data_IF_978184057190
#
_entry.id   IF_978184057190
#
_cell.length_a   1.000
_cell.length_b   1.000
_cell.length_c   1.000
_cell.angle_alpha   90.00
_cell.angle_beta   90.00
_cell.angle_gamma   90.00
#
_symmetry.space_group_name_H-M   'P 1'
#
loop_
_entity.id
_entity.type
_entity.pdbx_description
1 polymer ?
#
# COMPACT_ATOMS: atom_id res chain seq x y z
N UNK A 1 17.12 34.83 -7.90
CA UNK A 1 15.58 34.13 -7.74
C UNK A 1 15.52 32.55 -8.61
N UNK A 2 15.36 31.64 -7.71
CA UNK A 2 14.89 31.01 -8.40
C UNK A 2 13.53 30.63 -8.87
N UNK A 3 12.93 30.54 -9.79
CA UNK A 3 11.88 30.68 -10.40
C UNK A 3 10.99 29.91 -9.89
N UNK A 4 9.55 29.43 -9.79
CA UNK A 4 8.62 28.60 -8.95
C UNK A 4 8.64 27.27 -9.45
N UNK A 5 9.06 27.93 -10.91
CA UNK A 5 8.88 26.50 -11.89
C UNK A 5 9.74 25.45 -11.70
N UNK A 6 11.26 26.48 -11.16
CA UNK A 6 12.18 25.28 -10.93
C UNK A 6 12.47 25.03 -9.48
N UNK A 7 12.25 25.52 -8.45
CA UNK A 7 11.86 24.85 -7.29
C UNK A 7 10.82 23.74 -7.17
N UNK A 8 9.64 23.55 -7.76
CA UNK A 8 8.63 22.58 -8.33
C UNK A 8 9.36 21.63 -9.20
N UNK A 9 10.33 21.69 -10.40
CA UNK A 9 11.20 20.66 -10.20
C UNK A 9 12.19 19.69 -9.43
N UNK A 10 12.76 20.69 -8.94
CA UNK A 10 13.79 20.37 -8.08
C UNK A 10 12.62 19.60 -6.78
N UNK A 11 11.79 19.98 -6.35
CA UNK A 11 11.15 19.70 -4.88
C UNK A 11 10.68 17.73 -5.63
N UNK A 12 10.21 17.79 -6.92
CA UNK A 12 9.91 16.78 -7.20
C UNK A 12 10.93 15.27 -7.77
N UNK A 13 12.06 16.10 -8.20
CA UNK A 13 13.17 15.30 -8.28
C UNK A 13 13.53 14.82 -6.65
N UNK A 14 13.50 15.27 -5.64
CA UNK A 14 13.90 14.90 -4.62
C UNK A 14 15.42 14.33 -4.51
N UNK A 15 16.08 15.04 -4.93
CA UNK A 15 17.72 14.37 -5.06
C UNK A 15 18.65 14.86 -4.16
N UNK A 16 18.25 15.46 -3.15
CA UNK A 16 18.84 16.44 -2.24
C UNK A 16 20.24 15.89 -1.63
N UNK A 17 21.65 16.04 -1.42
CA UNK A 17 22.58 15.85 -0.61
C UNK A 17 22.87 15.09 -0.28
N UNK A 18 22.35 15.20 1.13
CA UNK A 18 21.65 14.58 2.47
C UNK A 18 21.65 13.14 2.36
N UNK A 19 22.69 12.59 2.72
CA UNK A 19 21.75 10.88 3.05
C UNK A 19 21.47 10.55 4.42
N UNK A 20 20.16 10.05 4.18
CA UNK A 20 19.43 9.91 5.62
C UNK A 20 20.13 8.84 6.43
N UNK A 21 20.49 9.12 7.57
CA UNK A 21 21.07 8.11 8.70
C UNK A 21 19.84 6.95 9.12
N UNK A 22 20.49 5.94 9.07
CA UNK A 22 19.57 4.78 10.01
C UNK A 22 18.48 5.46 10.78
N UNK A 23 19.22 6.31 12.12
CA UNK A 23 18.16 6.77 12.82
C UNK A 23 17.02 7.69 11.96
N UNK A 24 17.37 8.58 11.37
CA UNK A 24 16.04 9.21 10.75
C UNK A 24 15.48 8.52 9.95
N UNK A 25 15.41 6.96 9.24
CA UNK A 25 15.05 6.19 9.02
C UNK A 25 14.05 5.58 9.52
N UNK A 26 14.51 5.51 10.88
CA UNK A 26 13.47 4.06 11.34
C UNK A 26 12.88 5.15 12.31
N UNK A 27 13.06 6.43 12.74
CA UNK A 27 12.04 7.67 13.45
C UNK A 27 10.89 7.81 12.39
N UNK A 28 11.55 8.01 10.73
CA UNK A 28 10.54 7.88 9.66
C UNK A 28 9.73 6.16 9.61
N UNK A 29 9.80 5.38 9.27
CA UNK A 29 9.20 4.31 9.49
C UNK A 29 8.07 4.41 11.08
N UNK A 30 8.86 4.76 12.06
CA UNK A 30 8.30 4.39 13.29
C UNK A 30 6.78 5.22 13.60
N UNK A 31 6.92 6.94 12.70
CA UNK A 31 5.90 7.71 12.71
C UNK A 31 5.05 7.34 11.43
N UNK A 32 5.19 7.03 10.61
CA UNK A 32 4.50 6.31 9.79
C UNK A 32 3.83 5.09 9.81
N UNK A 33 4.32 4.33 10.56
CA UNK A 33 3.67 3.14 11.37
C UNK A 33 2.50 3.61 12.45
N UNK A 34 3.01 4.62 13.28
CA UNK A 34 1.79 5.78 14.06
C UNK A 34 0.84 5.80 13.24
N UNK A 35 1.08 7.03 12.11
CA UNK A 35 -0.17 7.42 11.51
C UNK A 35 -1.00 6.24 10.76
N UNK A 36 -0.47 5.46 10.13
CA UNK A 36 -1.28 4.03 9.23
C UNK A 36 -1.77 3.46 10.58
N UNK A 37 -1.73 2.79 11.94
CA UNK A 37 -2.15 2.63 13.06
C UNK A 37 -3.05 3.32 13.33
N UNK A 38 -2.95 4.82 13.50
CA UNK A 38 -4.11 5.74 13.76
C UNK A 38 -5.71 5.55 12.60
N UNK A 39 -4.97 5.72 11.13
CA UNK A 39 -6.25 5.57 10.34
C UNK A 39 -6.83 4.29 10.46
N UNK A 40 -6.47 2.87 10.86
CA UNK A 40 -7.04 1.92 10.53
C UNK A 40 -7.77 2.05 11.91
N UNK A 41 -7.34 1.97 13.11
CA UNK A 41 -8.31 2.35 14.35
C UNK A 41 -9.65 3.21 14.19
N UNK A 42 -9.12 4.49 13.47
CA UNK A 42 -10.48 5.16 13.06
C UNK A 42 -11.15 4.87 12.15
N UNK A 43 -11.36 4.11 11.04
CA UNK A 43 -11.80 3.47 10.19
C UNK A 43 -12.77 2.40 10.95
N UNK A 44 -11.57 1.66 11.99
CA UNK A 44 -12.67 0.42 12.75
C UNK A 44 -13.64 1.32 13.78
N UNK A 45 -13.46 1.84 14.11
CA UNK A 45 -14.09 3.09 15.08
C UNK A 45 -15.61 3.25 14.23
N UNK A 46 -15.76 3.55 12.91
CA UNK A 46 -16.48 4.10 12.39
C UNK A 46 -17.03 2.84 12.13
N UNK A 47 -16.69 1.62 11.56
CA UNK A 47 -17.67 0.11 11.64
C UNK A 47 -18.26 -0.24 12.94
N UNK A 48 -18.18 0.26 13.95
CA UNK A 48 -17.86 -0.76 15.26
C UNK A 48 -19.15 -0.09 16.25
N UNK A 49 -18.92 1.45 16.05
CA UNK A 49 -19.49 2.56 17.24
C UNK A 49 -20.27 3.25 16.54
N UNK A 50 -21.76 3.22 17.28
CA UNK A 50 -22.41 3.90 16.88
C UNK A 50 -22.41 5.75 17.00
N UNK A 51 -22.87 6.24 16.04
CA UNK A 51 -22.74 7.57 16.27
C UNK A 51 -21.32 8.30 16.53
N UNK A 52 -20.54 8.41 15.28
CA UNK A 52 -19.58 8.92 15.44
C UNK A 52 -20.08 10.60 14.67
N UNK A 53 -20.97 11.16 15.38
CA UNK A 53 -21.95 12.46 14.60
C UNK A 53 -20.75 13.99 15.08
N UNK A 54 -19.56 13.44 15.68
CA UNK A 54 -18.76 14.80 15.77
C UNK A 54 -17.10 14.67 15.16
N UNK A 55 -16.53 15.30 14.36
CA UNK A 55 -15.37 15.11 13.25
C UNK A 55 -14.22 15.01 13.91
N UNK A 56 -14.22 15.85 15.62
CA UNK A 56 -13.28 15.25 16.35
C UNK A 56 -13.88 14.34 17.43
N UNK A 57 -12.92 13.12 17.49
CA UNK A 57 -13.34 11.95 18.17
C UNK A 57 -12.07 11.44 18.95
N UNK A 58 -12.17 10.94 20.19
CA UNK A 58 -10.68 10.21 20.26
C UNK A 58 -9.55 9.29 19.40
N UNK A 59 -10.63 8.69 18.89
CA UNK A 59 -9.47 8.22 17.37
C UNK A 59 -9.33 8.49 16.07
N UNK A 60 -9.44 9.53 15.77
CA UNK A 60 -9.16 10.83 15.31
C UNK A 60 -7.79 12.14 15.77
N UNK A 61 -7.87 11.48 16.91
CA UNK A 61 -6.66 12.16 17.61
C UNK A 61 -5.52 11.54 17.74
N UNK A 62 -5.62 10.09 17.40
CA UNK A 62 -4.59 8.78 17.14
C UNK A 62 -3.75 9.51 15.70
N UNK A 63 -5.05 9.62 14.78
CA UNK A 63 -4.32 9.62 13.47
C UNK A 63 -3.74 10.91 13.37
N UNK A 64 -4.48 12.12 13.99
CA UNK A 64 -3.78 13.53 13.76
C UNK A 64 -2.72 13.71 14.89
N UNK A 65 -2.86 12.81 15.92
CA UNK A 65 -0.96 12.68 17.00
C UNK A 65 -0.19 12.17 15.77
N UNK A 66 -0.25 11.04 15.10
CA UNK A 66 0.56 10.80 14.13
C UNK A 66 0.82 11.54 13.07
N UNK A 67 0.32 12.50 12.15
CA UNK A 67 0.21 13.61 11.17
C UNK A 67 1.29 14.41 11.49
N UNK A 68 0.53 15.05 12.78
CA UNK A 68 1.34 16.09 13.74
C UNK A 68 2.87 15.81 13.80
N UNK A 69 3.07 14.60 14.54
CA UNK A 69 4.57 13.98 14.91
C UNK A 69 5.31 14.31 13.52
N UNK A 70 5.12 13.62 12.28
CA UNK A 70 5.45 13.60 11.03
C UNK A 70 5.79 15.19 10.57
N UNK A 71 4.84 15.98 10.34
CA UNK A 71 5.23 17.33 10.03
C UNK A 71 5.78 17.95 10.98
N UNK A 72 5.99 17.90 12.80
CA UNK A 72 7.15 18.11 13.12
C UNK A 72 8.31 18.33 13.37
N UNK A 73 8.52 16.92 13.25
CA UNK A 73 9.86 15.83 12.64
C UNK A 73 10.54 16.49 11.35
N UNK A 74 9.66 16.42 10.14
CA UNK A 74 10.23 16.64 9.17
C UNK A 74 10.23 18.26 9.17
N UNK A 75 9.30 19.09 9.08
CA UNK A 75 9.71 20.55 9.86
C UNK A 75 10.73 21.06 10.46
N UNK A 76 11.06 20.36 11.71
CA UNK A 76 12.04 20.53 12.54
C UNK A 76 13.59 20.54 11.41
N UNK A 77 13.66 19.21 11.32
CA UNK A 77 14.92 19.08 10.33
C UNK A 77 15.22 19.67 9.45
N UNK A 78 13.87 20.19 8.44
CA UNK A 78 14.49 20.76 6.70
C UNK A 78 14.39 22.64 8.15
N UNK A 79 13.58 22.46 8.38
CA UNK A 79 14.40 24.48 9.87
C UNK A 79 15.82 24.27 10.09
N UNK A 80 16.52 23.55 10.65
CA UNK A 80 17.43 23.11 11.24
C UNK A 80 18.60 23.12 10.25
N UNK A 81 18.49 22.49 8.75
CA UNK A 81 19.08 22.28 7.88
C UNK A 81 19.44 23.50 7.53
N UNK A 82 18.40 24.55 7.06
CA UNK A 82 18.31 25.70 6.95
C UNK A 82 19.13 26.37 7.33
N UNK A 83 19.20 26.28 8.46
CA UNK A 83 19.89 27.72 9.65
C UNK A 83 21.43 27.06 9.71
N UNK A 84 21.67 25.92 8.76
CA UNK A 84 23.05 25.25 8.46
C UNK A 84 22.99 25.94 6.72
N UNK A 85 22.51 26.72 6.11
CA UNK A 85 22.45 27.00 4.49
C UNK A 85 22.44 26.04 3.63
N UNK A 86 21.18 25.28 4.01
CA UNK A 86 20.82 24.52 3.28
C UNK A 86 19.64 24.93 2.31
N UNK A 87 19.50 24.71 0.85
CA UNK A 87 18.33 25.14 0.23
C UNK A 87 17.22 24.13 1.06
N UNK A 88 15.87 24.81 0.77
CA UNK A 88 14.65 24.10 0.88
C UNK A 88 14.58 22.11 0.37
N UNK A 89 14.80 22.63 -0.63
CA UNK A 89 15.12 21.70 -1.57
C UNK A 89 16.18 20.27 -1.47
N UNK A 90 16.70 21.06 -0.52
CA UNK A 90 18.03 20.46 -0.03
C UNK A 90 17.56 20.02 1.48
N UNK A 91 17.15 20.70 2.23
CA UNK A 91 16.88 21.03 3.79
C UNK A 91 16.38 19.48 4.34
N UNK A 92 15.80 18.08 3.60
CA UNK A 92 15.90 16.87 4.21
C UNK A 92 16.92 15.75 3.67
N UNK A 93 16.87 14.55 4.31
CA UNK A 93 17.74 13.47 3.30
C UNK A 93 16.62 13.07 1.93
N UNK A 94 17.61 12.58 1.28
CA UNK A 94 16.98 12.61 -0.30
C UNK A 94 15.87 11.37 0.27
N UNK A 95 14.86 11.63 -0.77
CA UNK A 95 13.48 10.77 -1.01
C UNK A 95 12.38 11.25 0.56
N UNK A 96 12.65 12.27 1.19
CA UNK A 96 11.73 12.70 2.02
C UNK A 96 11.16 14.08 1.59
N UNK A 97 11.62 14.63 0.49
CA UNK A 97 11.05 16.06 0.45
C UNK A 97 9.66 15.87 0.03
N UNK A 98 9.27 15.02 -0.79
CA UNK A 98 7.98 14.78 -1.18
C UNK A 98 7.25 14.06 -0.08
N UNK A 99 7.59 13.48 0.95
CA UNK A 99 7.05 13.75 2.45
C UNK A 99 6.46 14.31 3.38
N UNK A 100 7.33 15.47 3.03
CA UNK A 100 7.15 16.71 3.69
C UNK A 100 6.20 17.62 2.85
N UNK A 101 6.18 17.85 1.62
CA UNK A 101 4.79 17.93 0.86
C UNK A 101 3.47 17.25 1.21
N UNK A 102 3.53 15.81 1.33
CA UNK A 102 2.57 14.71 1.78
C UNK A 102 1.86 15.39 2.99
N UNK A 103 2.75 15.82 4.60
CA UNK A 103 2.55 16.07 5.57
C UNK A 103 2.13 17.09 5.31
N UNK A 104 2.16 18.59 4.65
CA UNK A 104 1.82 19.55 4.39
C UNK A 104 0.47 19.29 3.43
N UNK A 105 0.22 18.99 2.80
CA UNK A 105 -1.27 18.53 2.06
C UNK A 105 -2.11 17.45 3.20
N UNK A 106 -1.59 16.43 3.54
CA UNK A 106 -2.60 16.08 4.58
C UNK A 106 -2.75 17.12 5.51
N UNK A 107 -2.55 18.17 6.28
CA UNK A 107 -2.80 19.12 6.87
C UNK A 107 -4.38 19.84 6.29
N UNK A 108 -3.61 20.45 4.67
CA UNK A 108 -4.82 20.94 3.81
C UNK A 108 -5.81 20.08 4.18
N UNK A 109 -5.65 18.67 3.66
CA UNK A 109 -6.60 17.58 3.10
C UNK A 109 -7.60 17.56 4.34
N UNK A 110 -7.22 17.42 5.68
CA UNK A 110 -7.42 17.64 6.77
C UNK A 110 -8.34 18.77 7.37
N UNK A 111 -8.37 20.08 6.81
CA UNK A 111 -9.11 21.21 7.40
C UNK A 111 -10.25 21.44 6.33
N UNK A 112 -9.70 21.12 4.92
CA UNK A 112 -10.99 20.94 3.87
C UNK A 112 -11.98 19.72 3.91
N UNK A 113 -11.67 18.35 4.56
CA UNK A 113 -12.51 17.50 5.05
C UNK A 113 -13.29 18.36 6.19
N UNK A 114 -12.87 18.75 7.05
CA UNK A 114 -13.39 19.21 8.20
C UNK A 114 -14.40 20.13 7.74
N UNK A 115 -14.52 20.90 6.30
CA UNK A 115 -15.10 22.14 6.07
C UNK A 115 -16.37 21.43 5.18
N UNK A 116 -15.34 20.25 4.50
CA UNK A 116 -16.83 19.42 3.50
C UNK A 116 -17.75 19.13 4.38
N UNK A 117 -17.50 18.22 5.51
CA UNK A 117 -18.26 17.30 6.73
C UNK A 117 -18.83 18.48 7.40
N UNK A 118 -18.83 20.03 7.45
CA UNK A 118 -19.45 20.88 7.83
C UNK A 118 -20.91 21.29 6.49
N UNK A 119 -20.33 21.20 5.77
CA UNK A 119 -21.33 21.84 4.58
C UNK A 119 -22.02 20.33 3.95
N UNK A 120 -21.65 19.43 3.74
CA UNK A 120 -22.41 18.37 3.48
C UNK A 120 -22.45 17.13 3.83
N UNK A 121 -22.32 17.41 5.16
CA UNK A 121 -22.51 16.44 6.43
C UNK A 121 -21.72 14.93 6.17
N UNK A 122 -21.42 14.35 7.37
CA UNK A 122 -20.66 13.14 7.28
C UNK A 122 -21.02 11.68 6.74
N UNK A 123 -20.27 11.40 5.51
CA UNK A 123 -19.92 10.65 4.63
C UNK A 123 -20.31 9.08 4.93
N UNK A 124 -21.08 8.19 4.97
CA UNK A 124 -21.39 6.55 5.22
C UNK A 124 -21.02 6.20 4.26
N UNK A 125 -20.80 5.02 4.54
CA UNK A 125 -19.96 3.60 3.48
C UNK A 125 -19.06 4.36 2.61
N UNK A 126 -19.77 3.79 1.02
CA UNK A 126 -18.25 3.84 0.19
C UNK A 126 -18.21 5.37 0.16
N UNK A 127 -19.04 6.50 -0.12
CA UNK A 127 -18.54 7.60 0.06
C UNK A 127 -18.01 8.45 0.77
N UNK A 128 -17.90 7.98 2.33
CA UNK A 128 -16.70 8.18 3.02
C UNK A 128 -15.12 7.62 2.68
N UNK A 129 -15.20 6.84 1.70
CA UNK A 129 -13.60 6.03 1.39
C UNK A 129 -13.35 7.25 -0.29
N UNK A 130 -14.21 7.59 -0.74
CA UNK A 130 -13.83 8.07 -2.06
C UNK A 130 -14.33 9.97 -1.91
N UNK A 131 -14.93 10.38 -1.29
CA UNK A 131 -14.59 11.72 -1.15
C UNK A 131 -13.71 12.58 -1.48
N UNK A 132 -14.04 13.71 -2.39
CA UNK A 132 -12.89 14.37 -2.72
C UNK A 132 -11.91 14.97 -1.94
N UNK A 133 -11.79 14.78 -0.60
CA UNK A 133 -11.17 15.19 0.06
C UNK A 133 -10.32 13.86 0.97
N UNK A 134 -10.82 12.93 0.84
CA UNK A 134 -10.19 11.65 1.10
C UNK A 134 -9.39 11.17 0.19
N UNK A 135 -9.47 11.25 -0.77
CA UNK A 135 -8.70 11.34 -2.01
C UNK A 135 -7.53 12.51 -2.09
N UNK A 136 -7.79 13.08 -1.44
CA UNK A 136 -6.73 14.31 -1.16
C UNK A 136 -5.35 14.03 -0.01
N UNK A 137 -5.99 13.26 1.12
CA UNK A 137 -5.55 12.10 2.27
C UNK A 137 -4.52 11.35 1.47
N UNK A 138 -5.27 10.06 0.78
CA UNK A 138 -5.21 9.49 -0.06
C UNK A 138 -3.46 9.81 -0.35
N UNK A 139 -3.66 10.59 -1.43
CA UNK A 139 -2.56 11.27 -2.00
C UNK A 139 -1.07 11.43 -0.99
N UNK A 140 -1.47 12.08 -0.06
CA UNK A 140 -0.84 13.10 0.79
C UNK A 140 -0.02 11.90 1.39
N UNK A 141 -0.80 10.81 2.18
CA UNK A 141 -0.06 9.87 3.01
C UNK A 141 0.59 9.03 2.51
N UNK A 142 0.11 8.66 1.04
CA UNK A 142 1.07 7.77 -0.32
C UNK A 142 2.32 8.47 -0.01
N UNK A 143 2.23 9.69 -0.49
CA UNK A 143 3.76 10.85 -0.31
C UNK A 143 4.24 10.28 0.94
N UNK A 144 3.67 10.61 1.91
CA UNK A 144 4.56 10.50 3.10
C UNK A 144 5.23 8.72 3.37
N UNK A 145 4.38 7.80 3.70
CA UNK A 145 4.51 6.23 3.95
C UNK A 145 5.38 5.79 2.92
N UNK A 146 5.74 6.19 1.87
CA UNK A 146 6.47 6.08 0.47
C UNK A 146 7.90 6.98 0.40
N UNK A 147 7.88 7.48 1.89
CA UNK A 147 9.33 8.39 1.92
C UNK A 147 10.78 7.26 2.02
N UNK A 148 10.66 6.57 3.14
CA UNK A 148 11.70 5.40 3.63
C UNK A 148 12.50 4.67 1.98
N UNK A 149 11.11 3.98 1.47
CA UNK A 149 11.19 3.46 -0.23
C UNK A 149 11.79 4.01 -1.35
N UNK A 150 11.24 5.23 -1.38
CA UNK A 150 11.85 6.16 -2.27
C UNK A 150 13.53 6.36 -1.52
N UNK A 151 13.63 6.43 -0.57
CA UNK A 151 14.73 6.97 -0.16
C UNK A 151 16.18 5.67 -0.33
N UNK A 152 15.67 4.69 -0.08
CA UNK A 152 16.50 3.19 -0.14
C UNK A 152 16.52 3.46 -1.77
N UNK A 153 15.94 3.90 -2.35
CA UNK A 153 15.45 2.93 -4.34
C UNK A 153 16.89 3.83 -4.68
N UNK A 154 17.08 5.38 -4.04
CA UNK A 154 18.67 6.24 -4.38
C UNK A 154 20.13 5.35 -3.73
N UNK A 155 19.92 5.07 -2.44
CA UNK A 155 21.25 3.89 -2.04
C UNK A 155 22.32 3.33 -3.16
N UNK A 156 23.22 2.81 -3.37
CA UNK A 156 24.06 2.34 -3.51
C UNK A 156 23.81 0.76 -3.39
N UNK A 157 23.57 0.06 -3.78
CA UNK A 157 23.41 -1.51 -3.25
C UNK A 157 22.42 -2.25 -3.89
N UNK A 158 21.96 -3.76 -4.05
CA UNK A 158 21.18 -4.14 -4.57
C UNK A 158 19.89 -4.96 -3.45
N UNK A 159 20.36 -5.17 -2.46
CA UNK A 159 19.44 -5.24 -0.71
C UNK A 159 18.49 -4.77 -0.62
N UNK A 160 17.01 -4.54 -0.65
CA UNK A 160 16.41 -4.43 0.33
C UNK A 160 16.67 -3.81 2.02
N UNK A 161 16.52 -2.22 2.14
CA UNK A 161 16.92 -2.26 3.55
C UNK A 161 15.50 -2.95 4.66
N UNK A 162 15.50 -3.21 5.87
CA UNK A 162 13.73 -2.99 6.40
C UNK A 162 13.27 -1.90 6.40
N UNK A 163 13.60 -0.86 6.16
CA UNK A 163 13.20 0.31 6.51
C UNK A 163 12.25 0.59 5.01
N UNK A 164 12.65 0.00 4.10
CA UNK A 164 11.90 -0.07 2.50
C UNK A 164 11.01 -0.73 2.66
N UNK A 165 11.20 -2.35 3.18
CA UNK A 165 10.37 -3.07 3.40
C UNK A 165 8.81 -2.73 3.88
N UNK A 166 9.24 -2.03 5.02
CA UNK A 166 8.12 -2.03 6.31
C UNK A 166 7.55 -0.39 5.30
N UNK A 167 8.40 0.34 4.70
CA UNK A 167 7.11 1.36 3.98
C UNK A 167 6.67 0.80 2.64
N UNK A 168 7.27 -0.24 2.03
CA UNK A 168 6.43 -0.84 1.09
C UNK A 168 5.02 -1.37 1.90
N UNK A 169 4.91 -2.32 3.08
CA UNK A 169 3.85 -2.77 3.50
C UNK A 169 3.26 -1.86 3.80
N UNK A 170 3.18 -0.56 4.29
CA UNK A 170 2.54 0.48 4.72
C UNK A 170 1.90 1.22 3.52
N UNK A 171 2.41 1.25 2.18
CA UNK A 171 2.33 1.81 1.08
C UNK A 171 0.98 0.74 0.74
N UNK A 172 1.41 -0.67 0.68
CA UNK A 172 0.16 -1.29 0.34
C UNK A 172 -0.96 -1.17 1.26
N UNK A 173 -1.02 -0.85 2.46
CA UNK A 173 -1.99 -0.83 3.35
C UNK A 173 -2.35 0.63 3.16
N UNK A 174 -1.99 1.75 2.89
CA UNK A 174 -2.20 2.67 2.46
C UNK A 174 -3.56 2.72 0.65
N UNK A 175 -2.57 1.71 0.13
CA UNK A 175 -3.78 1.18 -1.30
C UNK A 175 -4.77 0.48 -0.79
N UNK A 176 -4.76 -0.50 -0.15
CA UNK A 176 -6.09 -1.23 0.13
C UNK A 176 -6.71 -1.00 1.03
N UNK A 177 -6.43 0.12 2.13
CA UNK A 177 -7.24 0.77 3.44
C UNK A 177 -8.55 1.94 2.48
N UNK A 178 -7.98 2.68 1.16
CA UNK A 178 -9.03 2.90 0.54
C UNK A 178 -9.93 2.50 -0.79
N UNK A 179 -9.21 1.13 -0.86
CA UNK A 179 -9.78 0.27 -1.40
C UNK A 179 -10.77 -0.96 -0.91
N UNK A 180 -10.51 -0.81 0.57
CA UNK A 180 -11.27 -1.86 1.92
C UNK A 180 -12.85 -2.57 1.31
N UNK A 181 -13.45 -1.78 0.30
CA UNK A 181 -14.76 -2.29 0.36
C UNK A 181 -15.46 -3.30 -0.75
N UNK A 182 -14.16 -3.25 -1.14
CA UNK A 182 -14.22 -4.41 -2.29
C UNK A 182 -12.90 -5.49 -1.55
N UNK A 183 -12.48 -5.53 -0.98
CA UNK A 183 -11.12 -6.24 -0.16
C UNK A 183 -11.35 -7.54 0.29
N UNK A 184 -10.90 -9.08 -0.24
CA UNK A 184 -11.46 -10.31 0.25
C UNK A 184 -11.00 -10.91 1.71
N UNK A 185 -10.42 -9.68 2.51
CA UNK A 185 -9.91 -9.43 3.88
C UNK A 185 -11.11 -8.86 4.81
N UNK A 186 -11.74 -8.10 4.35
CA UNK A 186 -12.69 -7.20 4.85
C UNK A 186 -13.54 -7.76 4.64
N UNK A 187 -14.09 -8.31 3.30
CA UNK A 187 -15.48 -8.46 2.79
C UNK A 187 -15.12 -9.47 2.42
N UNK A 188 -15.96 -11.47 2.98
CA UNK A 188 -15.81 -12.12 2.91
C UNK A 188 -16.78 -12.74 1.32
N UNK A 189 -17.06 -11.85 0.46
CA UNK A 189 -18.38 -12.20 -0.48
C UNK A 189 -17.82 -13.46 -0.99
N UNK A 190 -17.20 -14.32 -0.99
CA UNK A 190 -17.11 -15.59 -1.79
C UNK A 190 -17.96 -16.86 -0.72
N UNK A 191 -17.68 -16.27 0.71
CA UNK A 191 -18.47 -17.20 1.78
C UNK A 191 -19.74 -16.47 2.42
N UNK A 192 -20.04 -15.54 1.37
CA UNK A 192 -21.51 -14.93 1.42
C UNK A 192 -22.99 -15.55 1.22
N UNK A 193 -23.88 -15.61 1.78
CA UNK A 193 -24.82 -16.51 1.70
C UNK A 193 -26.31 -15.56 1.19
N UNK A 194 -27.23 -15.19 -0.27
CA UNK A 194 -28.23 -14.61 -0.02
C UNK A 194 -29.45 -15.48 -0.62
N UNK A 195 -30.63 -15.42 -0.39
CA UNK A 195 -32.05 -15.84 -0.70
C UNK A 195 -32.33 -15.09 -1.73
N UNK A 196 -32.01 -14.07 -2.55
CA UNK A 196 -32.07 -13.62 -3.51
C UNK A 196 -31.52 -13.84 -4.75
N UNK A 197 -31.54 -14.41 -6.02
CA UNK A 197 -30.53 -15.03 -6.73
C UNK A 197 -29.86 -13.81 -7.86
N UNK A 198 -30.38 -12.80 -7.89
CA UNK A 198 -29.86 -11.18 -8.69
C UNK A 198 -28.62 -10.77 -7.26
N UNK A 199 -28.72 -10.89 -5.65
CA UNK A 199 -28.04 -10.59 -5.05
C UNK A 199 -26.53 -11.64 -4.81
N UNK A 200 -27.08 -12.67 -4.99
CA UNK A 200 -26.04 -13.73 -5.31
C UNK A 200 -24.73 -13.41 -6.54
N UNK A 201 -25.33 -13.42 -7.10
CA UNK A 201 -24.67 -13.15 -8.71
C UNK A 201 -23.79 -11.37 -8.34
N UNK A 202 -24.47 -10.61 -7.55
CA UNK A 202 -23.77 -9.50 -7.52
C UNK A 202 -22.80 -9.34 -6.44
N UNK A 203 -23.21 -11.02 -5.35
CA UNK A 203 -21.81 -11.02 -4.57
C UNK A 203 -20.52 -11.55 -5.16
N UNK A 204 -21.19 -12.37 -6.35
CA UNK A 204 -19.92 -13.57 -7.14
C UNK A 204 -19.17 -12.33 -7.45
N UNK A 205 -19.62 -11.09 -7.97
CA UNK A 205 -18.88 -10.60 -9.15
C UNK A 205 -17.96 -9.59 -8.37
N UNK A 206 -18.46 -9.08 -6.96
CA UNK A 206 -17.66 -7.85 -6.00
C UNK A 206 -16.51 -9.29 -5.52
N UNK A 207 -16.74 -10.42 -5.18
CA UNK A 207 -16.19 -11.24 -4.65
C UNK A 207 -14.77 -11.74 -6.02
N UNK A 208 -15.29 -11.60 -7.08
CA UNK A 208 -14.14 -11.87 -7.84
C UNK A 208 -12.88 -10.94 -8.39
N UNK A 209 -14.06 -9.59 -8.59
CA UNK A 209 -13.30 -8.26 -8.60
C UNK A 209 -12.56 -7.73 -7.57
N UNK A 210 -12.75 -8.20 -5.91
CA UNK A 210 -12.03 -8.23 -4.93
C UNK A 210 -10.35 -8.96 -4.92
N UNK A 211 -10.48 -10.25 -5.73
CA UNK A 211 -9.62 -11.10 -5.81
C UNK A 211 -8.87 -10.78 -6.48
N UNK A 212 -9.41 -9.66 -7.95
CA UNK A 212 -8.42 -9.48 -9.32
C UNK A 212 -7.63 -8.13 -8.58
N UNK A 213 -8.08 -7.32 -8.36
CA UNK A 213 -7.88 -5.63 -7.59
C UNK A 213 -6.53 -6.16 -6.50
N UNK A 214 -6.50 -6.88 -5.95
CA UNK A 214 -5.76 -6.82 -4.64
C UNK A 214 -5.10 -8.02 -5.02
N UNK A 215 -5.16 -9.10 -5.61
CA UNK A 215 -3.72 -9.79 -6.51
C UNK A 215 -3.21 -8.46 -7.57
N UNK A 216 -3.50 -7.37 -7.90
CA UNK A 216 -2.75 -6.72 -8.83
C UNK A 216 -2.46 -5.73 -8.01
N UNK A 217 -3.16 -5.25 -6.95
CA UNK A 217 -2.36 -4.45 -5.92
C UNK A 217 -1.03 -4.96 -4.78
N UNK A 218 -1.13 -6.08 -4.86
CA UNK A 218 0.07 -6.94 -3.73
C UNK A 218 1.11 -7.37 -5.10
N UNK A 219 0.82 -7.87 -6.04
CA UNK A 219 1.82 -8.53 -7.13
C UNK A 219 2.40 -7.02 -7.69
N UNK A 220 1.45 -5.72 -7.54
CA UNK A 220 2.06 -4.58 -8.12
C UNK A 220 3.03 -4.15 -7.66
N UNK A 221 2.80 -3.86 -5.90
CA UNK A 221 3.69 -3.59 -5.33
C UNK A 221 5.12 -4.52 -5.08
N UNK A 222 4.62 -6.22 -5.15
CA UNK A 222 5.85 -6.74 -4.95
C UNK A 222 6.73 -6.66 -5.96
N UNK A 223 6.47 -6.83 -7.18
CA UNK A 223 7.14 -6.71 -8.44
C UNK A 223 7.77 -5.32 -8.47
N UNK A 224 7.47 -4.41 -8.31
CA UNK A 224 7.63 -2.38 -7.84
C UNK A 224 9.42 -3.02 -7.07
N UNK A 225 9.02 -3.36 -6.11
CA UNK A 225 10.52 -3.87 -5.04
C UNK A 225 11.18 -4.76 -6.13
N UNK A 226 10.57 -5.75 -6.78
CA UNK A 226 11.73 -6.81 -7.30
C UNK A 226 12.44 -5.99 -8.61
N UNK A 227 11.76 -5.20 -9.18
CA UNK A 227 12.84 -4.34 -9.76
C UNK A 227 13.66 -3.46 -9.54
N UNK A 228 13.82 -3.25 -8.59
CA UNK A 228 15.38 -2.78 -7.92
C UNK A 228 15.65 -3.44 -7.04
N UNK A 229 15.49 -4.01 -6.47
CA UNK A 229 15.90 -4.88 -4.95
C UNK A 229 15.90 -6.53 -5.06
N UNK A 230 16.84 -7.29 -4.53
CA UNK A 230 16.62 -8.63 -4.08
C UNK A 230 16.25 -7.98 -2.46
N UNK A 231 15.10 -8.78 -2.52
CA UNK A 231 14.53 -9.00 -0.87
C UNK A 231 14.82 -10.08 -0.14
N UNK A 232 15.11 -9.30 1.18
CA UNK A 232 15.26 -10.55 2.73
C UNK A 232 14.17 -11.47 2.97
N UNK A 233 14.27 -13.25 3.10
CA UNK A 233 13.01 -13.45 3.21
C UNK A 233 12.68 -12.99 4.66
N UNK A 234 11.42 -12.92 4.14
CA UNK A 234 10.43 -12.98 5.48
C UNK A 234 9.75 -11.03 5.22
N UNK A 235 9.83 -10.21 3.90
CA UNK A 235 9.77 -9.69 3.11
C UNK A 235 8.11 -9.26 2.65
N UNK A 236 8.02 -10.55 1.86
CA UNK A 236 6.02 -11.17 1.40
C UNK A 236 5.51 -10.91 2.79
N UNK A 237 5.97 -12.16 3.34
CA UNK A 237 5.35 -12.63 4.84
C UNK A 237 5.17 -10.86 5.36
N UNK A 238 5.64 -9.86 5.94
CA UNK A 238 5.86 -8.66 6.24
C UNK A 238 4.81 -7.96 6.05
N UNK A 239 4.65 -7.82 4.20
CA UNK A 239 4.14 -6.94 3.70
C UNK A 239 2.60 -7.56 3.79
N UNK A 240 1.97 -8.74 3.22
CA UNK A 240 1.09 -9.20 3.37
C UNK A 240 0.09 -9.55 4.30
N UNK A 241 1.59 -9.95 5.57
CA UNK A 241 1.11 -10.17 6.72
C UNK A 241 0.58 -9.25 7.88
N UNK A 242 1.05 -7.77 7.64
CA UNK A 242 0.73 -6.49 8.14
C UNK A 242 -0.44 -6.11 7.82
N UNK A 243 -0.44 -5.87 6.52
CA UNK A 243 -1.65 -5.44 5.79
C UNK A 243 -2.57 -6.18 6.12
N UNK A 244 -2.84 -7.31 6.25
CA UNK A 244 -4.14 -8.63 6.76
C UNK A 244 -4.34 -7.80 7.98
N UNK A 245 -3.17 -8.01 8.86
CA UNK A 245 -3.49 -7.60 10.17
C UNK A 245 -4.74 -6.86 10.21
N UNK A 246 -3.78 -5.32 9.17
CA UNK A 246 -4.50 -4.22 9.40
C UNK A 246 -6.35 -4.07 9.07
N UNK A 247 -6.39 -4.95 7.45
CA UNK A 247 -7.53 -5.19 7.21
C UNK A 247 -8.38 -6.21 7.57
N UNK A 248 -7.92 -6.81 8.52
CA UNK A 248 -8.67 -8.41 9.09
C UNK A 248 -9.29 -7.45 10.57
N UNK A 249 -8.86 -6.31 11.22
CA UNK A 249 -9.02 -5.58 12.19
C UNK A 249 -10.28 -4.96 11.86
N UNK A 250 -10.71 -4.53 10.83
CA UNK A 250 -11.83 -3.58 10.12
C UNK A 250 -13.06 -4.42 10.50
N UNK A 251 -12.90 -5.26 10.27
CA UNK A 251 -14.20 -6.44 10.24
C UNK A 251 -14.23 -7.60 11.37
N UNK A 252 -13.27 -7.46 12.32
CA UNK A 252 -13.20 -8.68 13.03
C UNK A 252 -12.64 -10.03 12.76
N UNK A 253 -12.43 -10.30 11.15
CA UNK A 253 -11.85 -11.26 10.50
C UNK A 253 -10.10 -11.53 10.95
N UNK A 254 -10.16 -11.86 12.31
CA UNK A 254 -8.76 -12.05 12.68
C UNK A 254 -8.35 -13.61 12.64
N UNK A 255 -9.22 -14.47 12.02
CA UNK A 255 -9.10 -15.57 11.29
C UNK A 255 -8.58 -15.63 10.25
N UNK A 256 -8.75 -14.70 9.52
CA UNK A 256 -7.44 -14.30 8.20
C UNK A 256 -6.10 -14.08 7.91
N UNK A 257 -5.82 -13.64 9.55
CA UNK A 257 -4.36 -12.98 9.79
C UNK A 257 -4.02 -14.16 9.57
N UNK A 258 -3.53 -15.53 10.09
CA UNK A 258 -2.88 -16.63 9.43
C UNK A 258 -2.85 -17.00 8.22
N UNK A 259 -4.02 -16.66 7.33
CA UNK A 259 -3.99 -17.03 5.73
C UNK A 259 -3.05 -16.06 5.73
N UNK A 260 -2.67 -14.33 5.31
CA UNK A 260 -2.19 -13.28 4.88
C UNK A 260 -0.63 -14.20 5.47
N UNK A 261 -0.50 -14.26 6.40
CA UNK A 261 1.01 -14.76 7.19
C UNK A 261 1.34 -16.28 6.35
N UNK A 262 0.58 -17.22 6.13
CA UNK A 262 1.16 -18.54 5.40
C UNK A 262 0.95 -18.23 3.70
N UNK A 263 -0.20 -17.08 3.07
CA UNK A 263 0.58 -17.37 1.87
C UNK A 263 1.57 -16.23 1.71
N UNK A 264 2.09 -15.14 2.22
CA UNK A 264 3.21 -14.41 2.46
C UNK A 264 4.73 -15.24 3.01
N UNK A 265 4.52 -16.51 3.38
CA UNK A 265 5.38 -17.37 3.84
C UNK A 265 6.10 -18.38 2.50
N UNK A 266 4.72 -19.07 2.17
CA UNK A 266 4.91 -19.72 0.49
C UNK A 266 5.93 -18.25 -0.58
N UNK A 267 5.28 -16.93 -0.71
CA UNK A 267 5.36 -16.45 -1.33
C UNK A 267 7.19 -15.99 -1.33
N UNK A 268 7.85 -16.03 -0.19
CA UNK A 268 8.98 -15.84 0.36
C UNK A 268 9.75 -16.83 -0.32
N UNK A 269 9.28 -18.04 -0.08
CA UNK A 269 10.14 -19.19 -0.18
C UNK A 269 9.66 -19.79 -1.96
N UNK A 270 8.99 -19.42 -2.90
CA UNK A 270 9.20 -19.15 -3.68
C UNK A 270 10.25 -18.07 -4.55
N UNK A 271 10.21 -17.05 -3.23
CA UNK A 271 11.49 -15.56 -4.07
C UNK A 271 12.96 -16.77 -3.65
N UNK A 272 13.02 -17.17 -2.88
CA UNK A 272 14.07 -18.08 -2.38
C UNK A 272 14.62 -19.23 -3.38
N UNK A 273 13.75 -19.83 -3.98
CA UNK A 273 13.76 -20.79 -4.62
C UNK A 273 13.87 -20.35 -6.17
N UNK A 274 12.96 -19.54 -6.78
CA UNK A 274 13.28 -19.07 -8.36
C UNK A 274 14.19 -18.07 -8.08
N UNK A 275 14.51 -16.95 -7.01
CA UNK A 275 15.07 -15.57 -7.25
C UNK A 275 14.71 -14.63 -8.40
N UNK A 276 13.55 -14.69 -8.72
CA UNK A 276 12.87 -13.46 -9.63
C UNK A 276 13.39 -12.44 -9.26
N UNK A 277 13.87 -11.71 -10.48
CA UNK A 277 14.30 -10.53 -10.71
C UNK A 277 14.71 -9.94 -12.31
N UNK A 278 14.91 -9.03 -12.55
CA UNK A 278 14.91 -8.33 -13.90
C UNK A 278 15.93 -9.46 -14.66
N UNK A 279 17.03 -9.22 -14.15
CA UNK A 279 18.16 -10.43 -15.00
C UNK A 279 17.45 -12.17 -15.09
N UNK A 280 16.95 -12.49 -14.71
CA UNK A 280 15.53 -13.98 -15.08
C UNK A 280 14.11 -13.65 -14.74
N UNK A 281 13.84 -13.11 -16.34
CA UNK A 281 12.80 -12.75 -16.72
C UNK A 281 11.76 -14.08 -16.36
N UNK A 282 12.06 -15.14 -17.07
CA UNK A 282 11.49 -16.55 -16.92
C UNK A 282 10.79 -16.70 -15.63
N UNK A 283 11.91 -17.13 -14.37
CA UNK A 283 11.69 -16.73 -13.17
C UNK A 283 11.13 -15.96 -12.52
N UNK A 284 11.34 -14.57 -12.67
CA UNK A 284 10.02 -13.11 -12.68
C UNK A 284 8.50 -13.80 -12.70
N UNK A 285 8.87 -13.91 -14.49
CA UNK A 285 7.24 -14.54 -14.90
C UNK A 285 6.35 -16.00 -14.10
N UNK A 286 7.29 -16.71 -14.15
CA UNK A 286 6.62 -17.55 -13.18
C UNK A 286 6.17 -17.86 -11.52
N UNK A 287 6.94 -16.87 -11.19
CA UNK A 287 7.08 -16.58 -9.87
C UNK A 287 5.70 -15.67 -9.44
N UNK A 288 5.59 -14.28 -10.58
CA UNK A 288 4.19 -13.52 -10.75
C UNK A 288 2.95 -14.34 -11.01
N UNK A 289 3.21 -15.73 -11.67
CA UNK A 289 1.83 -16.62 -11.67
C UNK A 289 1.63 -16.71 -10.42
N UNK A 290 2.41 -18.10 -10.16
CA UNK A 290 2.62 -19.00 -9.11
C UNK A 290 2.02 -17.99 -7.34
N UNK A 291 2.65 -17.15 -7.35
CA UNK A 291 2.29 -16.18 -5.78
C UNK A 291 0.82 -15.79 -6.01
N UNK A 292 0.07 -15.34 -6.86
CA UNK A 292 -1.13 -14.82 -6.89
C UNK A 292 -1.80 -16.32 -6.55
N UNK A 293 -1.82 -17.52 -7.71
CA UNK A 293 -2.38 -18.31 -7.79
C UNK A 293 -2.47 -19.61 -6.37
N UNK A 294 -1.37 -19.01 -5.58
CA UNK A 294 -1.03 -19.89 -4.03
C UNK A 294 -2.00 -18.62 -3.04
N UNK A 295 -2.16 -17.80 -3.13
CA UNK A 295 -2.35 -16.70 -2.29
C UNK A 295 -4.38 -16.74 -2.65
N UNK A 296 -4.43 -16.76 -3.49
CA UNK A 296 -5.69 -17.44 -3.95
C UNK A 296 -6.64 -18.26 -3.42
N UNK A 297 -5.47 -19.60 -4.08
CA UNK A 297 -5.92 -20.71 -3.88
C UNK A 297 -5.99 -20.99 -1.91
N UNK A 298 -5.04 -20.34 -1.39
CA UNK A 298 -5.43 -20.63 -0.16
C UNK A 298 -6.33 -20.11 1.25
N UNK A 299 -6.63 -18.57 0.35
CA UNK A 299 -7.21 -17.76 0.26
C UNK A 299 -8.89 -18.67 0.44
N UNK A 300 -9.38 -19.04 -0.83
CA UNK A 300 -10.94 -20.05 -0.52
C UNK A 300 -10.81 -21.52 -0.35
N UNK A 301 -9.16 -22.00 -0.32
CA UNK A 301 -9.65 -22.70 0.65
C UNK A 301 -10.03 -22.82 2.00
N UNK A 302 -9.04 -21.82 2.69
CA UNK A 302 -9.52 -21.89 3.86
C UNK A 302 -10.75 -21.11 4.33
N UNK A 303 -11.52 -20.48 3.13
CA UNK A 303 -13.07 -19.98 3.43
C UNK A 303 -14.08 -20.87 3.21
N UNK A 304 -13.46 -22.11 2.32
CA UNK A 304 -14.61 -23.59 2.11
C UNK A 304 -14.16 -23.81 3.35
N UNK A 305 -13.57 -24.43 4.24
CA UNK A 305 -13.12 -25.44 5.37
C UNK A 305 -13.89 -24.08 6.19
N UNK A 306 -13.66 -23.15 6.47
CA UNK A 306 -14.21 -22.46 8.32
C UNK A 306 -15.09 -21.86 8.19
N UNK A 307 -15.97 -21.36 6.86
CA UNK A 307 -16.98 -20.77 6.29
C UNK A 307 -17.99 -21.33 5.27
N UNK A 308 -17.86 -22.07 3.95
CA UNK A 308 -18.33 -22.80 3.12
C UNK A 308 -18.26 -21.65 2.03
N UNK A 309 -18.28 -22.07 1.09
CA UNK A 309 -18.37 -21.59 -0.04
C UNK A 309 -19.51 -22.21 -1.24
N UNK A 310 -20.55 -21.17 -1.60
CA UNK A 310 -21.49 -21.92 -2.75
C UNK A 310 -20.87 -21.62 -3.83
N UNK A 311 -19.78 -20.85 -4.19
CA UNK A 311 -19.47 -20.91 -5.62
C UNK A 311 -19.41 -21.78 -6.36
N UNK A 312 -19.45 -21.81 -7.69
CA UNK A 312 -19.40 -23.30 -8.78
C UNK A 312 -17.88 -23.59 -8.81
N UNK A 313 -17.54 -24.58 -9.14
CA UNK A 313 -15.62 -24.87 -9.05
C UNK A 313 -15.63 -24.00 -10.30
N UNK A 314 -16.38 -23.50 -11.32
CA UNK A 314 -15.74 -22.63 -12.64
C UNK A 314 -15.58 -21.24 -11.94
N UNK A 315 -16.18 -20.60 -10.91
CA UNK A 315 -15.50 -19.49 -10.46
C UNK A 315 -14.32 -19.22 -9.40
N UNK A 316 -14.27 -20.64 -8.72
CA UNK A 316 -13.24 -20.95 -8.05
C UNK A 316 -11.68 -20.80 -8.90
N UNK A 317 -11.68 -22.19 -9.99
CA UNK A 317 -10.88 -23.02 -10.84
C UNK A 317 -10.56 -20.78 -11.85
N UNK A 318 -11.48 -20.00 -12.01
CA UNK A 318 -11.33 -19.16 -12.74
C UNK A 318 -10.57 -17.67 -11.94
N UNK A 319 -11.48 -17.58 -11.10
CA UNK A 319 -10.73 -16.84 -10.16
C UNK A 319 -9.09 -17.15 -9.75
N UNK A 320 -8.72 -18.08 -9.31
CA UNK A 320 -7.34 -18.62 -9.07
C UNK A 320 -6.48 -18.16 -10.23
N UNK A 321 -7.16 -18.47 -11.30
CA UNK A 321 -5.88 -18.48 -12.60
C UNK A 321 -5.95 -16.70 -13.27
N UNK A 322 -7.08 -16.33 -12.97
CA UNK A 322 -6.71 -15.13 -13.26
C UNK A 322 -6.26 -14.29 -12.54
N UNK A 323 -6.19 -14.64 -11.13
CA UNK A 323 -5.19 -13.74 -10.21
C UNK A 323 -3.89 -14.43 -10.87
N UNK A 324 -3.52 -15.35 -11.42
CA UNK A 324 -2.01 -15.90 -11.91
C UNK A 324 -1.63 -15.19 -13.23
N UNK A 325 -2.90 -15.04 -14.08
CA UNK A 325 -2.69 -14.52 -15.21
C UNK A 325 -2.16 -12.44 -15.39
N UNK A 326 -3.05 -12.01 -14.12
CA UNK A 326 -2.94 -10.38 -13.30
C UNK A 326 -1.37 -10.47 -13.11
N UNK A 327 -1.05 -11.37 -12.25
CA UNK A 327 0.46 -11.10 -12.07
C UNK A 327 1.72 -11.51 -13.11
N UNK A 328 1.30 -12.24 -14.12
CA UNK A 328 2.00 -12.13 -15.45
C UNK A 328 1.95 -11.06 -15.93
N UNK A 329 0.86 -10.44 -16.36
CA UNK A 329 0.89 -9.67 -17.22
C UNK A 329 1.47 -8.31 -16.22
N UNK A 330 1.69 -7.83 -15.31
CA UNK A 330 2.09 -7.22 -14.12
C UNK A 330 3.78 -7.16 -14.50
N UNK A 331 4.18 -8.55 -14.49
CA UNK A 331 5.19 -9.01 -15.00
C UNK A 331 6.06 -8.26 -16.03
N UNK A 332 5.03 -8.01 -17.03
CA UNK A 332 6.01 -7.04 -18.39
C UNK A 332 6.45 -5.44 -18.13
N UNK A 333 5.39 -5.01 -17.06
CA UNK A 333 5.83 -3.74 -16.73
C UNK A 333 7.25 -3.38 -15.64
N UNK A 334 7.35 -4.67 -15.23
CA UNK A 334 8.52 -4.80 -14.61
C UNK A 334 10.19 -4.97 -16.03
N UNK A 335 9.32 -5.39 -16.76
CA UNK A 335 10.64 -6.25 -17.49
C UNK A 335 10.65 -5.52 -18.91
N UNK A 336 11.08 -4.62 -19.22
CA UNK A 336 10.55 -4.26 -20.98
C UNK A 336 11.59 -5.48 -21.72
N UNK A 337 11.04 -5.53 -23.06
CA UNK A 337 11.43 -6.70 -24.06
C UNK A 337 13.13 -5.85 -24.16
N UNK A 338 14.12 -6.68 -24.87
CA UNK A 338 15.06 -6.22 -25.61
C UNK A 338 14.95 -5.09 -26.76
N UNK A 339 15.33 -4.08 -26.81
CA UNK A 339 14.71 -3.64 -28.03
C UNK A 339 15.74 -4.21 -29.03
N UNK A 340 15.01 -4.10 -30.20
CA UNK A 340 15.72 -4.72 -31.51
C UNK A 340 16.90 -3.81 -31.19
N UNK A 341 18.35 -4.86 -31.75
CA UNK A 341 19.51 -4.34 -31.97
C UNK A 341 19.84 -3.53 -33.65
N UNK A 342 19.49 -2.51 -33.60
CA UNK A 342 19.74 -1.98 -35.08
C UNK A 342 20.72 -2.72 -35.75
N UNK A 343 20.98 -3.50 -36.94
CA UNK A 343 21.69 -3.87 -37.93
C UNK A 343 22.28 -2.54 -38.21
N UNK A 344 23.18 -1.94 -37.70
CA UNK A 344 24.17 -1.42 -38.63
C UNK A 344 24.85 -2.50 -39.24
N UNK A 345 24.22 -2.75 -40.26
CA UNK A 345 24.88 -3.31 -41.52
C UNK A 345 25.98 -2.16 -42.27
N UNK A 346 26.86 -2.10 -42.43
CA UNK A 346 27.85 -0.88 -43.06
C UNK A 346 27.64 -0.76 -44.48
#
# INVERSE_FOLDING_TARGET
>A
MVSVRELTKELFRDQGPILPTARFEWTMVALCTWLMSGAYLDAWAHRHLARLETFITPWHGVLYSGIFAILLFLGVSALRNQARGHRLDQALPAGYNLSLLGAVLFGIGGAIDMLWHLHFGIEVNLAALISPPHLLLMLAGTLIVAGPLRAAWRRPGSKAPWTAVISASLLLSMLTFFNQFDEPLVDTYAAATSGAPATIAHLQELGILGIMVQTALLTGVVLYLLSRFRLPFGSITLLVGLNGALLGSLEQNFDLIPVAIIGGLLADLVLVWLRPGPQRVVALRIGAFLGPVAVSALYLLFLQITRGIDWPITLWLGSISVSGAIGVLLSYLTVHPPLPALDVAG
#
